data_IF_450777767687
#
_entry.id   IF_450777767687
#
_cell.length_a   1.000
_cell.length_b   1.000
_cell.length_c   1.000
_cell.angle_alpha   90.00
_cell.angle_beta   90.00
_cell.angle_gamma   90.00
#
_symmetry.space_group_name_H-M   'P 1'
#
loop_
_entity.id
_entity.type
_entity.pdbx_description
1 polymer ?
#
# COMPACT_ATOMS: atom_id res chain seq x y z
N UNK A 1 -2.94 -62.19 -2.48
CA UNK A 1 -3.28 -62.16 -1.39
C UNK A 1 -2.43 -60.58 -0.83
N UNK A 2 -3.12 -59.37 -0.58
CA UNK A 2 -2.13 -58.07 -0.40
C UNK A 2 -1.55 -58.33 1.24
N UNK A 3 0.15 -58.22 1.12
CA UNK A 3 0.90 -58.53 2.26
C UNK A 3 1.03 -57.09 2.80
N UNK A 4 -0.15 -57.54 4.25
CA UNK A 4 -0.19 -56.05 4.78
C UNK A 4 1.52 -55.83 5.10
N UNK A 5 1.55 -54.04 5.02
CA UNK A 5 2.77 -52.84 5.01
C UNK A 5 1.98 -52.35 6.72
N UNK A 6 2.02 -52.81 7.76
CA UNK A 6 1.47 -51.97 8.67
C UNK A 6 2.83 -51.15 9.11
N UNK A 7 3.94 -51.23 8.79
CA UNK A 7 5.09 -50.21 8.76
C UNK A 7 4.83 -48.84 8.07
N UNK A 8 4.68 -49.23 6.77
CA UNK A 8 4.37 -47.88 6.01
C UNK A 8 2.80 -47.54 5.80
N UNK A 9 2.10 -48.30 6.39
CA UNK A 9 0.72 -47.87 6.76
C UNK A 9 0.60 -46.90 8.15
N UNK A 10 1.49 -46.74 8.74
CA UNK A 10 1.21 -46.24 10.30
C UNK A 10 2.50 -44.92 9.69
N UNK A 11 3.68 -45.08 8.92
CA UNK A 11 4.13 -43.88 8.64
C UNK A 11 3.16 -42.82 7.91
N UNK A 12 2.14 -43.62 6.68
CA UNK A 12 1.53 -42.47 6.11
C UNK A 12 0.73 -42.27 6.80
N UNK A 13 -0.06 -42.90 8.01
CA UNK A 13 -1.14 -42.15 8.75
C UNK A 13 -0.62 -40.89 9.79
N UNK A 14 0.72 -41.46 10.86
CA UNK A 14 1.40 -40.08 11.04
C UNK A 14 1.72 -39.03 10.62
N UNK A 15 2.51 -39.03 8.93
CA UNK A 15 2.46 -37.95 8.25
C UNK A 15 1.41 -37.23 7.95
N UNK A 16 0.09 -37.90 7.40
CA UNK A 16 -1.14 -37.06 7.77
C UNK A 16 -1.53 -36.19 8.74
N UNK A 17 -1.49 -36.88 9.41
CA UNK A 17 -1.49 -36.11 11.05
C UNK A 17 -0.96 -34.97 11.12
N UNK A 18 0.53 -35.14 11.36
CA UNK A 18 1.30 -33.77 11.14
C UNK A 18 1.08 -32.82 10.22
N UNK A 19 1.11 -33.20 8.88
CA UNK A 19 0.89 -32.42 8.20
C UNK A 19 -0.55 -31.76 8.06
N UNK A 20 -1.73 -31.89 8.00
CA UNK A 20 -2.61 -31.76 8.81
C UNK A 20 -2.87 -30.46 10.03
N UNK A 21 -2.34 -31.15 10.86
CA UNK A 21 -1.69 -30.36 12.29
C UNK A 21 -1.05 -28.82 11.49
N UNK A 22 0.06 -29.06 10.75
CA UNK A 22 1.11 -27.95 10.37
C UNK A 22 0.33 -27.10 9.40
N UNK A 23 -0.79 -27.34 8.55
CA UNK A 23 -1.76 -26.71 8.05
C UNK A 23 -2.80 -25.80 8.49
N UNK A 24 -3.25 -26.50 9.50
CA UNK A 24 -4.03 -25.69 10.32
C UNK A 24 -3.48 -24.69 11.58
N UNK A 25 -2.29 -25.03 12.10
CA UNK A 25 -1.33 -24.11 12.32
C UNK A 25 -1.34 -23.07 11.78
N UNK A 26 -0.63 -23.18 10.33
CA UNK A 26 -0.22 -21.90 9.23
C UNK A 26 -1.24 -21.13 8.87
N UNK A 27 -2.80 -21.95 8.76
CA UNK A 27 -3.55 -21.16 8.78
C UNK A 27 -4.25 -20.17 9.88
N UNK A 28 -3.96 -20.56 10.77
CA UNK A 28 -4.81 -20.29 12.52
C UNK A 28 -3.80 -19.05 12.89
N UNK A 29 -2.17 -19.07 12.13
CA UNK A 29 -1.20 -18.07 12.30
C UNK A 29 -1.52 -17.20 11.31
N UNK A 30 -2.03 -17.16 10.10
CA UNK A 30 -2.55 -16.48 9.08
C UNK A 30 -3.65 -15.57 9.58
N UNK A 31 -4.34 -16.60 10.16
CA UNK A 31 -6.06 -15.41 10.63
C UNK A 31 -5.45 -14.77 11.97
N UNK A 32 -4.74 -15.58 12.51
CA UNK A 32 -4.34 -14.48 14.20
C UNK A 32 -3.84 -13.31 13.27
N UNK A 33 -2.71 -13.69 12.91
CA UNK A 33 -1.70 -12.11 11.72
C UNK A 33 -3.11 -11.22 10.77
N UNK A 34 -3.96 -11.42 10.47
CA UNK A 34 -4.12 -10.38 9.76
C UNK A 34 -5.56 -10.15 10.35
N UNK A 35 -6.36 -10.65 11.85
CA UNK A 35 -6.82 -9.96 12.66
C UNK A 35 -6.13 -9.07 13.58
N UNK A 36 -5.11 -9.46 13.89
CA UNK A 36 -4.18 -8.46 15.09
C UNK A 36 -3.61 -7.44 14.50
N UNK A 37 -2.82 -7.68 13.36
CA UNK A 37 -1.85 -7.16 12.80
C UNK A 37 -1.80 -6.62 11.81
N UNK A 38 -3.04 -6.73 10.88
CA UNK A 38 -2.99 -5.67 9.42
C UNK A 38 -2.72 -4.21 10.39
N UNK A 39 -1.80 -3.55 9.41
CA UNK A 39 -1.93 -1.76 9.83
C UNK A 39 -3.23 -1.40 9.41
N UNK A 40 -4.17 -0.49 9.96
CA UNK A 40 -5.24 0.19 8.52
C UNK A 40 -4.53 0.25 7.62
N UNK A 41 -5.59 0.07 6.59
CA UNK A 41 -5.20 0.45 5.54
C UNK A 41 -5.35 1.61 4.83
N UNK A 42 -5.23 3.01 4.10
CA UNK A 42 -5.42 4.16 3.72
C UNK A 42 -6.51 3.43 2.19
N UNK A 43 -7.74 4.20 2.23
CA UNK A 43 -8.28 3.84 1.05
C UNK A 43 -9.13 5.10 0.57
N UNK A 44 -8.33 5.48 -0.59
CA UNK A 44 -8.37 7.11 -1.17
C UNK A 44 -9.66 7.09 -2.09
N UNK A 45 -10.20 8.36 -1.87
CA UNK A 45 -11.13 8.97 -2.93
C UNK A 45 -10.69 9.97 -4.10
N UNK A 46 -10.09 10.21 -5.27
CA UNK A 46 -9.86 11.63 -5.94
C UNK A 46 -10.79 12.76 -5.54
N UNK A 47 -10.67 13.83 -5.09
CA UNK A 47 -11.40 14.61 -5.80
C UNK A 47 -11.00 15.92 -6.82
N UNK A 48 -11.76 15.78 -7.50
CA UNK A 48 -11.62 16.40 -8.73
C UNK A 48 -11.84 18.35 -8.77
N UNK A 49 -12.77 18.02 -7.86
CA UNK A 49 -13.34 19.39 -8.01
C UNK A 49 -12.53 20.36 -7.35
N UNK A 50 -12.68 21.94 -8.38
CA UNK A 50 -12.23 22.96 -7.62
C UNK A 50 -12.77 23.79 -6.48
N UNK A 51 -13.76 23.40 -6.37
CA UNK A 51 -14.86 23.93 -5.26
C UNK A 51 -15.84 22.62 -4.63
N UNK A 52 -15.62 22.64 -3.30
CA UNK A 52 -16.77 21.49 -2.39
C UNK A 52 -16.30 21.92 -1.02
N UNK A 53 -16.88 20.92 -0.10
CA UNK A 53 -16.90 21.04 1.67
C UNK A 53 -15.93 20.35 2.20
N UNK A 54 -15.74 20.38 3.11
CA UNK A 54 -14.65 19.39 4.08
C UNK A 54 -15.23 19.92 5.57
N UNK A 55 -15.38 18.90 6.11
CA UNK A 55 -15.47 19.08 7.74
C UNK A 55 -16.53 20.42 8.18
N UNK A 56 -17.90 20.52 7.02
CA UNK A 56 -18.49 21.90 7.10
C UNK A 56 -17.60 23.08 6.38
N UNK A 57 -16.55 23.11 6.35
CA UNK A 57 -15.64 24.41 5.76
C UNK A 57 -15.47 24.48 3.96
N UNK A 58 -15.48 25.86 3.32
CA UNK A 58 -15.31 25.70 1.89
C UNK A 58 -14.18 25.24 1.91
N UNK A 59 -13.44 24.65 1.01
CA UNK A 59 -12.11 24.40 0.67
C UNK A 59 -12.67 24.78 -1.22
N UNK A 60 -11.69 25.74 -1.41
CA UNK A 60 -11.54 26.25 -3.35
C UNK A 60 -9.69 26.24 -3.60
N UNK A 61 -9.70 26.36 -4.90
CA UNK A 61 -8.76 25.76 -5.57
C UNK A 61 -8.76 26.74 -6.73
N UNK A 62 -7.81 28.28 -6.57
CA UNK A 62 -7.84 29.11 -7.82
C UNK A 62 -6.19 29.36 -8.27
N UNK A 63 -6.01 29.45 -9.86
CA UNK A 63 -4.91 30.03 -10.04
C UNK A 63 -4.36 31.28 -10.19
N UNK A 64 -3.44 31.55 -9.27
CA UNK A 64 -2.96 33.40 -9.75
C UNK A 64 -1.28 32.77 -10.61
N UNK A 65 -1.06 33.72 -11.70
CA UNK A 65 0.06 33.82 -12.59
C UNK A 65 1.01 34.92 -11.78
N UNK A 66 1.67 35.12 -11.72
CA UNK A 66 3.10 36.16 -11.59
C UNK A 66 3.69 36.81 -13.13
N UNK A 67 4.17 37.78 -13.16
CA UNK A 67 4.77 38.48 -14.03
C UNK A 67 5.72 37.48 -15.38
N UNK A 68 6.35 36.75 -14.60
CA UNK A 68 6.95 35.55 -15.23
C UNK A 68 6.26 34.22 -16.11
N UNK A 69 4.88 34.58 -15.72
CA UNK A 69 3.74 32.89 -15.94
C UNK A 69 4.20 32.33 -15.11
N UNK A 70 4.89 32.07 -14.10
CA UNK A 70 4.89 31.33 -13.02
C UNK A 70 3.42 31.18 -11.90
N UNK A 71 2.93 29.86 -12.15
CA UNK A 71 1.42 29.15 -11.55
C UNK A 71 1.28 28.88 -10.82
N UNK A 72 0.60 29.61 -9.51
CA UNK A 72 0.63 29.43 -7.95
C UNK A 72 -0.79 28.58 -7.98
N UNK A 73 -0.82 27.46 -7.19
CA UNK A 73 -2.54 27.36 -6.94
C UNK A 73 -2.62 28.04 -5.63
N UNK A 74 -3.80 28.58 -5.78
CA UNK A 74 -3.61 28.73 -4.23
C UNK A 74 -5.56 27.96 -3.49
N UNK A 75 -4.83 27.59 -2.73
CA UNK A 75 -6.22 26.76 -1.86
C UNK A 75 -6.72 27.59 -0.41
N UNK A 76 -8.10 27.74 -0.85
CA UNK A 76 -8.50 28.42 0.69
C UNK A 76 -9.35 27.65 1.37
N UNK A 77 -9.24 27.49 2.71
CA UNK A 77 -10.01 26.14 3.62
C UNK A 77 -10.43 26.88 4.71
N UNK A 78 -11.47 27.69 4.71
CA UNK A 78 -11.97 28.43 5.60
C UNK A 78 -11.55 29.72 5.63
N UNK A 79 -10.66 30.19 6.69
CA UNK A 79 -10.24 30.98 6.51
C UNK A 79 -8.93 31.03 6.62
N UNK A 80 -8.14 30.27 5.94
CA UNK A 80 -6.67 30.13 6.05
C UNK A 80 -6.40 29.74 4.27
N UNK A 81 -5.48 30.50 4.10
CA UNK A 81 -4.92 30.13 2.90
C UNK A 81 -3.76 29.51 2.78
N UNK A 82 -3.28 28.37 1.41
CA UNK A 82 -2.27 27.54 1.26
C UNK A 82 -2.11 28.18 -0.11
N UNK A 83 -0.88 28.53 -0.20
CA UNK A 83 -0.22 28.88 -1.64
C UNK A 83 0.58 27.76 -2.33
N UNK A 84 0.46 27.28 -3.40
CA UNK A 84 1.08 25.73 -3.85
C UNK A 84 1.73 26.34 -5.11
N UNK A 85 2.83 26.28 -5.13
CA UNK A 85 3.83 27.10 -6.40
C UNK A 85 3.87 25.43 -7.24
N UNK A 86 3.58 25.84 -8.58
CA UNK A 86 3.78 24.79 -9.42
C UNK A 86 5.22 24.39 -9.45
N UNK A 87 5.29 22.71 -9.94
CA UNK A 87 6.67 22.43 -9.78
C UNK A 87 6.72 21.36 -11.12
N UNK A 88 5.54 21.44 -11.65
CA UNK A 88 6.07 20.46 -13.30
C UNK A 88 4.81 21.34 -14.05
N UNK A 89 5.37 22.31 -14.58
CA UNK A 89 4.48 22.74 -15.81
C UNK A 89 3.50 21.93 -16.51
N UNK A 90 1.82 22.48 -16.58
CA UNK A 90 1.29 21.98 -16.91
C UNK A 90 1.18 22.50 -18.52
N UNK A 91 1.00 21.51 -19.45
CA UNK A 91 0.97 22.14 -20.74
C UNK A 91 -0.90 21.90 -21.27
N UNK A 92 -1.60 21.38 -20.55
CA UNK A 92 -2.73 21.32 -20.78
C UNK A 92 -4.38 22.17 -19.67
N UNK A 93 -3.25 23.39 -20.79
CA UNK A 93 -4.42 24.64 -20.52
C UNK A 93 -6.08 24.34 -20.18
N UNK A 94 -6.25 23.14 -20.90
CA UNK A 94 -8.01 23.16 -21.17
C UNK A 94 -8.91 22.38 -20.40
N UNK A 95 -8.28 21.61 -19.32
CA UNK A 95 -9.28 20.86 -18.24
C UNK A 95 -9.36 21.79 -17.48
N UNK A 96 -10.67 21.96 -17.06
CA UNK A 96 -12.01 22.75 -16.09
C UNK A 96 -11.62 22.62 -14.51
N UNK A 97 -11.05 21.34 -14.15
CA UNK A 97 -10.54 21.16 -13.05
C UNK A 97 -9.49 20.85 -12.36
N UNK A 98 -9.25 19.85 -11.12
CA UNK A 98 -8.40 20.06 -10.30
C UNK A 98 -6.95 18.58 -11.26
N UNK A 99 -7.83 18.05 -12.06
CA UNK A 99 -7.17 16.78 -13.60
C UNK A 99 -5.91 17.51 -13.90
N UNK A 100 -5.87 18.69 -14.46
CA UNK A 100 -4.77 19.65 -15.23
C UNK A 100 -3.77 19.67 -14.04
N UNK A 101 -3.94 19.45 -12.72
CA UNK A 101 -2.44 19.31 -11.84
C UNK A 101 -2.33 18.18 -11.38
N UNK A 102 -3.05 17.15 -12.26
CA UNK A 102 -2.26 15.93 -11.49
C UNK A 102 -1.31 15.23 -11.45
N UNK A 103 -0.51 15.81 -12.68
CA UNK A 103 1.46 15.38 -12.75
C UNK A 103 1.56 15.80 -11.53
N UNK A 104 1.69 17.05 -10.91
CA UNK A 104 2.59 17.38 -9.53
C UNK A 104 1.43 17.74 -8.23
N UNK A 105 0.22 18.09 -8.17
CA UNK A 105 -1.10 18.06 -7.29
C UNK A 105 -2.09 17.21 -7.79
N UNK A 106 -2.17 16.25 -6.32
CA UNK A 106 -3.37 15.84 -6.11
C UNK A 106 -4.17 15.69 -4.83
N UNK A 107 -5.77 15.49 -4.98
CA UNK A 107 -6.34 16.08 -4.03
C UNK A 107 -7.07 14.57 -3.16
N UNK A 108 -7.24 14.39 -2.52
CA UNK A 108 -7.62 13.09 -1.82
C UNK A 108 -8.29 12.82 -0.33
N UNK A 109 -10.20 12.58 -0.85
CA UNK A 109 -10.52 12.34 0.71
C UNK A 109 -10.20 10.63 1.08
N UNK A 110 -9.81 10.47 2.12
CA UNK A 110 -9.58 8.76 2.18
C UNK A 110 -9.90 8.25 3.83
N UNK A 111 -9.69 7.27 4.17
CA UNK A 111 -9.98 6.75 5.63
C UNK A 111 -9.25 5.66 5.89
N UNK A 112 -8.73 5.24 7.41
CA UNK A 112 -8.42 4.37 8.01
C UNK A 112 -9.00 3.13 8.00
N UNK A 113 -8.90 2.29 7.66
CA UNK A 113 -9.92 1.29 8.27
C UNK A 113 -9.43 -0.43 8.33
N UNK A 114 -9.38 -1.16 8.79
CA UNK A 114 -9.06 -2.45 9.10
C UNK A 114 -10.19 -2.87 8.89
N UNK A 115 -10.43 -4.31 8.23
CA UNK A 115 -10.87 -5.50 7.71
C UNK A 115 -11.91 -4.60 7.21
N UNK A 116 -12.11 -4.06 6.36
CA UNK A 116 -13.09 -3.42 5.45
C UNK A 116 -12.40 -3.91 3.41
N UNK A 117 -13.22 -3.76 2.95
CA UNK A 117 -12.80 -4.28 1.25
C UNK A 117 -12.69 -2.75 1.66
N UNK A 118 -12.26 -2.41 0.00
CA UNK A 118 -12.03 -0.82 -0.85
C UNK A 118 -13.70 0.03 -1.02
N UNK A 119 -14.38 -1.01 -1.57
CA UNK A 119 -15.70 -0.91 -2.13
C UNK A 119 -16.41 -0.36 -0.63
N UNK A 120 -16.16 -1.10 0.15
CA UNK A 120 -17.22 -0.92 1.80
C UNK A 120 -16.26 0.44 2.02
N UNK A 121 -15.28 0.74 1.73
CA UNK A 121 -14.95 1.90 2.52
C UNK A 121 -14.88 2.90 2.38
N UNK A 122 -14.59 2.86 0.72
CA UNK A 122 -15.45 4.20 -0.23
C UNK A 122 -17.20 4.68 -0.42
N UNK A 123 -18.03 3.26 -0.41
CA UNK A 123 -19.33 3.81 0.08
C UNK A 123 -19.65 4.45 1.41
N UNK A 124 -18.86 3.88 2.84
CA UNK A 124 -18.82 4.60 3.85
C UNK A 124 -18.36 6.07 3.42
N UNK A 125 -17.84 6.17 3.34
CA UNK A 125 -17.12 7.76 2.58
C UNK A 125 -18.36 8.47 2.34
N UNK A 126 -18.90 7.91 1.12
CA UNK A 126 -19.68 8.62 0.19
C UNK A 126 -21.08 8.80 1.42
N UNK A 127 -21.28 8.06 2.22
CA UNK A 127 -22.30 8.08 3.21
C UNK A 127 -22.14 8.70 4.27
N UNK A 128 -20.89 9.20 4.63
CA UNK A 128 -20.57 10.06 5.91
C UNK A 128 -20.87 9.03 6.91
N UNK A 129 -20.65 7.72 6.77
CA UNK A 129 -20.74 6.79 7.98
C UNK A 129 -19.43 7.00 9.01
N UNK A 130 -18.48 7.12 8.39
CA UNK A 130 -17.01 6.71 8.87
C UNK A 130 -16.03 8.59 8.61
N UNK A 131 -14.96 8.93 9.74
CA UNK A 131 -14.57 9.95 10.00
C UNK A 131 -13.22 9.69 8.96
N UNK A 132 -13.70 10.64 7.73
CA UNK A 132 -12.61 10.71 6.63
C UNK A 132 -11.84 11.90 6.44
N UNK A 133 -10.42 11.65 5.99
CA UNK A 133 -9.90 13.51 6.29
C UNK A 133 -9.23 13.23 4.66
N UNK A 134 -8.53 14.66 4.55
CA UNK A 134 -8.49 15.29 3.31
C UNK A 134 -6.81 15.89 3.24
N UNK A 135 -6.14 15.32 1.83
CA UNK A 135 -4.88 15.64 2.18
C UNK A 135 -4.98 16.35 0.52
N UNK A 136 -3.94 16.91 0.23
CA UNK A 136 -3.44 17.78 -0.95
C UNK A 136 -1.78 16.90 -0.26
N UNK A 137 -1.48 16.55 -1.74
CA UNK A 137 0.07 16.16 -1.73
C UNK A 137 0.37 16.30 -3.17
N UNK A 138 1.93 17.12 -3.03
CA UNK A 138 2.41 18.01 -4.15
C UNK A 138 3.48 17.03 -4.21
N UNK A 139 3.85 16.75 -5.32
CA UNK A 139 5.38 16.33 -5.84
C UNK A 139 6.44 16.76 -6.22
N UNK A 140 7.07 17.18 -5.60
CA UNK A 140 8.33 18.32 -6.25
C UNK A 140 9.36 17.12 -7.15
N UNK A 141 9.97 17.21 -8.28
CA UNK A 141 10.64 16.31 -8.89
C UNK A 141 12.10 16.80 -8.31
N UNK A 142 13.62 16.03 -8.40
CA UNK A 142 14.71 16.77 -8.06
C UNK A 142 14.83 17.94 -8.66
N UNK A 143 15.57 19.12 -8.42
CA UNK A 143 16.27 20.11 -9.14
C UNK A 143 16.73 19.53 -10.89
N UNK A 144 16.34 20.77 -11.67
CA UNK A 144 17.34 19.80 -12.99
C UNK A 144 16.74 18.82 -13.55
N UNK A 145 15.39 17.88 -13.42
CA UNK A 145 15.29 16.89 -14.13
C UNK A 145 14.18 17.67 -15.22
N UNK A 146 14.41 17.05 -16.74
CA UNK A 146 13.70 17.31 -17.36
C UNK A 146 12.60 16.46 -17.49
N UNK A 147 11.13 17.14 -16.92
CA UNK A 147 10.05 16.75 -17.07
C UNK A 147 9.57 15.11 -18.21
N UNK A 148 9.80 15.95 -19.21
CA UNK A 148 9.59 15.47 -20.53
C UNK A 148 10.03 13.88 -21.05
N UNK A 149 10.97 13.94 -20.57
CA UNK A 149 12.63 13.18 -21.63
C UNK A 149 12.52 11.90 -19.62
N UNK A 150 12.92 12.37 -18.87
CA UNK A 150 13.56 11.64 -18.15
C UNK A 150 13.22 11.68 -16.27
N UNK A 151 12.43 12.70 -16.05
CA UNK A 151 11.55 12.75 -14.69
C UNK A 151 10.67 11.84 -14.15
N UNK A 152 10.56 11.02 -14.60
CA UNK A 152 9.87 9.32 -14.50
C UNK A 152 11.11 8.20 -13.56
N UNK A 153 12.13 8.43 -14.51
CA UNK A 153 13.34 7.30 -13.78
C UNK A 153 14.14 8.14 -12.43
N UNK A 154 14.28 9.10 -12.01
CA UNK A 154 14.53 9.89 -11.12
C UNK A 154 13.42 9.77 -9.93
N UNK A 155 13.11 8.65 -9.58
CA UNK A 155 12.38 8.81 -8.67
C UNK A 155 12.90 9.23 -7.03
N UNK A 156 13.84 8.16 -6.66
CA UNK A 156 14.76 8.40 -6.01
C UNK A 156 14.89 9.65 -5.32
N UNK A 157 15.10 10.92 -6.14
CA UNK A 157 15.24 12.41 -5.79
C UNK A 157 14.09 13.33 -5.29
N UNK A 158 12.29 12.35 -5.63
CA UNK A 158 11.26 12.60 -5.42
C UNK A 158 10.67 13.61 -4.06
N UNK A 159 10.53 14.40 -3.70
CA UNK A 159 10.01 14.74 -2.22
C UNK A 159 8.37 15.10 -2.57
N UNK A 160 7.51 14.90 -1.30
CA UNK A 160 6.22 15.29 -1.75
C UNK A 160 6.27 15.83 -0.45
N UNK A 161 5.35 17.21 -0.54
CA UNK A 161 4.49 17.79 0.33
C UNK A 161 3.22 17.31 0.79
N UNK A 162 3.18 17.35 1.83
CA UNK A 162 1.40 16.79 1.68
C UNK A 162 0.74 17.04 3.36
N UNK A 163 -0.52 18.41 2.80
CA UNK A 163 -1.46 18.96 3.60
C UNK A 163 -2.51 18.07 3.69
N UNK A 164 -2.63 17.90 4.92
CA UNK A 164 -3.60 17.24 5.71
C UNK A 164 -4.31 18.38 6.09
N UNK A 165 -5.33 18.77 5.92
CA UNK A 165 -6.80 19.61 5.92
C UNK A 165 -7.60 18.87 7.66
N UNK A 166 -7.71 18.96 8.01
CA UNK A 166 -7.96 18.93 9.34
C UNK A 166 -9.70 20.21 9.81
N UNK A 167 -10.48 19.21 10.22
CA UNK A 167 -11.76 19.36 10.40
C UNK A 167 -12.00 21.05 10.94
N UNK A 168 -10.43 21.37 12.02
CA UNK A 168 -10.72 22.20 12.86
C UNK A 168 -10.00 23.35 12.18
N UNK A 169 -9.84 23.51 10.98
CA UNK A 169 -9.44 24.22 9.86
C UNK A 169 -7.95 24.26 10.12
N UNK A 170 -7.30 23.93 10.78
CA UNK A 170 -5.85 23.89 10.57
C UNK A 170 -5.37 23.08 9.59
N UNK A 171 -4.12 22.88 8.83
CA UNK A 171 -3.48 22.75 8.15
C UNK A 171 -1.78 21.95 8.40
N UNK A 172 -1.88 20.86 8.74
CA UNK A 172 -0.73 20.30 9.04
C UNK A 172 -0.14 19.81 7.85
N UNK A 173 1.49 20.59 7.98
CA UNK A 173 2.34 19.66 6.13
C UNK A 173 3.33 19.16 6.59
N UNK A 174 3.64 17.80 6.36
CA UNK A 174 4.94 16.87 6.49
C UNK A 174 6.09 16.73 5.12
N UNK A 175 6.70 17.02 4.93
CA UNK A 175 7.58 16.97 4.60
C UNK A 175 8.97 16.37 4.08
N UNK A 176 8.41 14.51 2.94
CA UNK A 176 8.83 13.70 2.98
C UNK A 176 9.91 13.25 1.45
N UNK A 177 10.74 12.50 1.69
CA UNK A 177 11.25 12.47 0.40
C UNK A 177 11.13 10.91 0.18
N UNK A 178 11.19 10.46 -1.59
CA UNK A 178 10.77 9.00 -1.62
C UNK A 178 11.39 8.08 -1.22
N UNK A 179 11.04 6.92 -0.82
CA UNK A 179 11.73 5.95 -0.10
C UNK A 179 12.90 5.12 -1.07
N UNK A 180 14.01 5.15 0.21
CA UNK A 180 15.32 4.86 -0.51
C UNK A 180 15.31 3.45 -0.95
N UNK A 181 16.47 2.73 -1.80
CA UNK A 181 16.30 1.22 -1.60
C UNK A 181 17.06 0.70 -0.49
N UNK A 182 16.81 -0.25 0.13
CA UNK A 182 17.51 -0.97 1.12
C UNK A 182 17.56 -2.29 1.48
N UNK A 183 18.44 -2.86 1.85
CA UNK A 183 19.26 -4.26 2.33
C UNK A 183 18.60 -4.17 3.22
N UNK A 184 17.79 -5.66 3.09
CA UNK A 184 17.51 -6.53 4.25
C UNK A 184 16.53 -5.81 5.04
N UNK A 185 16.70 -5.62 6.95
CA UNK A 185 16.08 -4.76 7.17
C UNK A 185 16.45 -3.26 7.87
N UNK A 186 17.02 -3.00 7.02
CA UNK A 186 17.60 -1.07 7.45
C UNK A 186 16.54 -0.59 7.36
N UNK A 187 16.71 0.27 9.02
CA UNK A 187 15.65 1.43 9.24
C UNK A 187 15.28 2.35 7.88
N UNK A 188 14.20 3.09 7.87
CA UNK A 188 14.11 3.89 6.72
C UNK A 188 14.62 5.29 7.19
N UNK A 189 15.45 6.12 6.60
CA UNK A 189 16.33 6.84 7.02
C UNK A 189 15.00 8.06 7.33
N UNK A 190 15.28 9.15 8.32
CA UNK A 190 14.78 10.20 8.73
C UNK A 190 14.45 10.70 7.48
N UNK A 191 13.12 11.09 7.38
CA UNK A 191 12.57 12.39 6.70
C UNK A 191 12.34 11.33 5.54
N UNK A 192 11.74 9.74 5.30
CA UNK A 192 11.73 9.22 3.92
C UNK A 192 10.29 9.03 4.32
N UNK A 193 9.31 8.97 3.32
CA UNK A 193 7.83 7.98 3.00
C UNK A 193 8.19 6.16 3.74
N UNK A 194 7.48 6.34 4.84
CA UNK A 194 7.94 4.97 5.19
C UNK A 194 6.25 3.76 4.94
N UNK A 195 6.54 2.77 4.63
CA UNK A 195 5.25 1.76 4.21
C UNK A 195 4.27 1.65 5.74
N UNK A 196 3.45 1.66 5.49
CA UNK A 196 2.31 1.30 6.01
C UNK A 196 1.66 2.68 6.79
N UNK A 197 2.10 3.85 6.05
CA UNK A 197 1.77 4.88 6.66
C UNK A 197 0.83 5.49 5.66
N UNK A 198 -0.38 6.42 6.05
CA UNK A 198 -1.27 7.02 5.13
C UNK A 198 -0.44 7.91 4.03
N UNK A 199 0.99 8.54 4.82
CA UNK A 199 1.85 9.64 3.71
C UNK A 199 2.53 8.79 2.74
N UNK A 200 2.81 7.01 2.68
CA UNK A 200 3.43 6.71 1.91
C UNK A 200 2.10 6.14 1.02
N UNK A 201 1.22 5.58 1.43
CA UNK A 201 0.14 5.41 0.78
C UNK A 201 -0.12 6.02 -0.57
N UNK A 202 -0.78 7.37 -0.02
CA UNK A 202 -1.60 8.31 -0.98
C UNK A 202 -0.01 8.98 -1.57
N UNK A 203 1.06 8.96 -1.40
CA UNK A 203 2.52 9.59 -2.21
C UNK A 203 2.24 8.39 -2.67
N UNK A 204 2.31 7.43 -3.42
CA UNK A 204 2.58 6.26 -4.14
C UNK A 204 1.25 5.95 -4.47
N UNK A 205 -0.09 6.82 -4.45
CA UNK A 205 -1.04 7.14 -6.04
C UNK A 205 -1.10 7.90 -6.52
N UNK A 206 -0.21 9.11 -5.71
CA UNK A 206 0.01 10.04 -6.99
C UNK A 206 1.31 10.27 -8.20
N UNK A 207 1.86 8.74 -7.90
CA UNK A 207 2.92 8.83 -8.92
C UNK A 207 2.83 7.10 -9.77
N UNK A 208 3.11 7.56 -11.42
CA UNK A 208 3.18 6.40 -11.99
C UNK A 208 3.35 5.13 -11.72
N UNK A 209 2.19 4.55 -11.78
CA UNK A 209 2.97 2.49 -11.33
C UNK A 209 4.14 2.20 -11.24
N UNK A 210 4.77 2.76 -13.01
CA UNK A 210 6.15 1.98 -12.90
C UNK A 210 7.20 2.53 -11.82
N UNK A 211 7.20 3.71 -11.23
CA UNK A 211 7.99 4.51 -10.67
C UNK A 211 7.72 4.01 -8.77
N UNK A 212 6.63 3.17 -8.84
CA UNK A 212 6.56 2.53 -7.22
C UNK A 212 7.87 1.78 -6.97
N UNK A 213 8.07 1.98 -5.68
CA UNK A 213 9.04 1.23 -4.92
C UNK A 213 8.58 0.03 -4.86
N UNK A 214 9.06 -1.31 -5.04
CA UNK A 214 9.65 -2.67 -4.75
C UNK A 214 8.30 -2.64 -3.13
N UNK A 215 7.39 -2.99 -2.83
CA UNK A 215 7.14 -3.42 -1.60
C UNK A 215 8.05 -4.07 -0.85
N UNK A 216 8.47 -3.98 0.77
CA UNK A 216 9.32 -4.23 1.23
C UNK A 216 8.35 -4.62 2.40
N UNK A 217 8.33 -6.57 2.40
CA UNK A 217 7.33 -7.01 2.96
C UNK A 217 8.19 -6.89 4.76
N UNK A 218 8.24 -5.93 5.57
CA UNK A 218 8.95 -5.90 6.20
C UNK A 218 8.28 -6.78 7.57
N UNK A 219 6.80 -6.80 7.69
CA UNK A 219 5.99 -7.72 8.03
C UNK A 219 5.14 -8.63 7.14
N UNK A 220 5.94 -9.94 7.38
CA UNK A 220 5.36 -10.79 6.48
C UNK A 220 5.04 -11.85 7.74
N UNK A 221 3.39 -12.71 7.54
CA UNK A 221 2.85 -13.04 8.11
C UNK A 221 3.97 -15.03 7.91
N UNK A 222 4.71 -15.26 6.85
CA UNK A 222 5.97 -15.88 6.45
C UNK A 222 6.92 -15.94 7.73
N UNK A 223 7.05 -15.26 8.18
CA UNK A 223 8.37 -15.28 9.35
C UNK A 223 7.77 -15.56 10.69
N UNK A 224 5.98 -15.98 10.97
CA UNK A 224 5.65 -16.29 11.83
C UNK A 224 5.47 -17.66 12.15
N UNK A 225 6.02 -18.68 11.00
CA UNK A 225 4.84 -19.78 10.73
C UNK A 225 6.13 -20.70 11.60
N UNK A 226 7.17 -20.39 11.53
CA UNK A 226 8.10 -21.15 12.26
C UNK A 226 8.72 -22.33 11.83
N UNK A 227 8.51 -23.52 12.80
CA UNK A 227 8.79 -24.53 12.44
C UNK A 227 7.70 -25.18 11.81
N UNK A 228 6.24 -24.32 11.77
CA UNK A 228 5.08 -24.89 11.35
C UNK A 228 5.65 -25.17 9.93
N UNK A 229 6.28 -24.58 8.69
CA UNK A 229 6.33 -24.66 7.31
C UNK A 229 7.44 -25.78 7.52
N UNK A 230 8.66 -25.96 7.94
CA UNK A 230 9.48 -27.10 8.47
C UNK A 230 8.82 -28.80 8.39
N UNK A 231 7.59 -28.60 8.94
CA UNK A 231 6.87 -29.86 9.44
C UNK A 231 5.93 -29.81 8.16
N UNK A 232 5.25 -29.25 7.73
CA UNK A 232 4.58 -29.15 6.67
C UNK A 232 5.16 -29.81 5.12
N UNK A 233 6.82 -29.24 5.04
CA UNK A 233 7.45 -30.03 3.95
C UNK A 233 7.77 -31.32 4.39
N UNK A 234 8.11 -31.63 6.02
CA UNK A 234 8.82 -33.00 5.99
C UNK A 234 7.70 -33.89 5.78
N UNK A 235 6.43 -33.93 6.48
CA UNK A 235 5.29 -34.77 6.80
C UNK A 235 4.71 -35.05 5.34
N UNK A 236 4.84 -33.84 4.59
CA UNK A 236 4.49 -33.68 3.04
C UNK A 236 5.28 -34.91 2.19
N UNK A 237 6.04 -34.55 2.41
CA UNK A 237 7.35 -35.42 1.34
C UNK A 237 7.24 -37.06 2.20
N UNK A 238 7.24 -37.28 3.39
CA UNK A 238 6.85 -38.60 4.16
C UNK A 238 5.65 -39.14 3.80
N UNK A 239 4.69 -38.38 3.31
CA UNK A 239 3.02 -38.57 3.12
C UNK A 239 3.43 -38.80 1.50
N UNK A 240 4.02 -38.43 0.85
CA UNK A 240 3.95 -38.71 -0.71
C UNK A 240 5.03 -40.15 -1.05
N UNK A 241 6.03 -40.24 -0.17
CA UNK A 241 7.12 -41.72 -0.13
C UNK A 241 6.58 -42.65 0.44
N UNK A 242 5.72 -42.07 1.66
CA UNK A 242 4.95 -43.56 2.16
C UNK A 242 3.48 -44.04 1.39
N UNK A 243 3.02 -42.98 0.64
CA UNK A 243 1.81 -43.56 -0.27
C UNK A 243 2.11 -44.25 -1.26
N UNK A 244 3.64 -43.45 -2.09
CA UNK A 244 3.94 -44.18 -3.34
C UNK A 244 4.39 -45.95 -2.94
N UNK A 245 5.39 -46.02 -2.28
CA UNK A 245 5.27 -47.47 -1.07
C UNK A 245 3.85 -48.14 -0.74
N UNK A 246 3.36 -47.52 -0.36
CA UNK A 246 1.80 -48.12 -0.19
C UNK A 246 0.78 -49.02 -1.25
N UNK A 247 0.88 -48.04 -2.80
CA UNK A 247 0.34 -48.42 -3.85
C UNK A 247 1.34 -48.88 -4.79
N UNK A 248 2.68 -48.76 -4.62
CA UNK A 248 3.73 -49.63 -5.07
C UNK A 248 3.35 -51.20 -5.58
N UNK A 249 3.27 -51.89 -6.77
CA UNK A 249 3.38 -53.26 -6.84
C UNK A 249 4.06 -54.05 -6.24
N UNK A 250 3.89 -54.98 -6.02
CA UNK A 250 4.68 -56.22 -5.64
C UNK A 250 5.39 -56.67 -5.93
N UNK A 251 7.31 -56.94 -5.68
CA UNK A 251 8.38 -57.33 -6.28
C UNK A 251 7.54 -58.67 -6.67
N UNK A 252 7.84 -59.41 -8.05
CA UNK A 252 7.94 -60.42 -8.25
C UNK A 252 9.39 -60.64 -8.25
N UNK A 253 9.68 -61.73 -7.59
CA UNK A 253 10.73 -62.29 -6.66
C UNK A 253 11.02 -63.41 -8.05
N UNK A 254 11.89 -63.74 -8.90
CA UNK A 254 12.12 -64.52 -10.46
C UNK A 254 12.90 -65.80 -9.25
#
# INVERSE_FOLDING_TARGET
MIKRRPVVASVLAISIIAFAFSVIKITSDIVAFNREKLPPRAHFMPVELEQFTFGGRPVSFSEERDEDNNVTVVVTFGDTTLRLNETIPNDLDEIPDLRRYEDWLRVYRFVMVSGMSTEQALQAIERDEIPDRLVIVVRTPPPGADQRTWGEVWSDGWVFDLYELKEDGTIQHDRLKYPSKRRGNEPPKPGELVEGTWQYDTAMMSIPPVSRPKPQFESDASFRFGWAISLAGVSGLALAISAAFLFAPPRRTE
#
